data_IF_827865574381
#
_entry.id   IF_827865574381
#
_cell.length_a   1.000
_cell.length_b   1.000
_cell.length_c   1.000
_cell.angle_alpha   90.00
_cell.angle_beta   90.00
_cell.angle_gamma   90.00
#
_symmetry.space_group_name_H-M   'P 1'
#
loop_
_entity.id
_entity.type
_entity.pdbx_description
1 polymer ?
#
# COMPACT_ATOMS: atom_id res chain seq x y z
N UNK A 1 31.86 2.81 12.68
CA UNK A 1 31.52 3.59 13.48
C UNK A 1 29.87 2.63 13.28
N UNK A 2 29.92 2.26 14.24
CA UNK A 2 28.30 1.22 14.56
C UNK A 2 27.14 2.01 14.95
N UNK A 3 26.50 2.38 13.86
CA UNK A 3 24.76 2.76 14.16
C UNK A 3 23.95 1.67 15.32
N UNK A 4 24.33 2.50 16.24
CA UNK A 4 23.32 1.61 17.65
C UNK A 4 21.93 2.07 16.68
N UNK A 5 21.39 0.63 16.32
CA UNK A 5 19.97 0.27 16.36
C UNK A 5 19.15 0.34 17.59
N UNK A 6 18.95 1.61 18.00
CA UNK A 6 17.84 2.20 18.80
C UNK A 6 16.47 1.31 18.51
N UNK A 7 16.07 0.69 19.66
CA UNK A 7 14.88 0.21 19.73
C UNK A 7 13.43 1.57 19.32
N UNK A 8 12.99 1.51 18.09
CA UNK A 8 12.23 2.55 17.67
C UNK A 8 10.85 2.29 18.29
N UNK A 9 10.83 1.33 19.46
CA UNK A 9 9.30 1.10 20.08
C UNK A 9 8.75 2.46 21.06
N UNK A 10 9.70 2.96 21.44
CA UNK A 10 8.72 4.36 21.91
C UNK A 10 8.05 5.16 21.41
N UNK A 11 7.91 5.01 20.17
CA UNK A 11 7.07 6.22 19.11
C UNK A 11 5.64 6.35 18.82
N UNK A 12 5.62 4.47 19.31
CA UNK A 12 4.09 4.30 19.23
C UNK A 12 3.53 4.60 20.49
N UNK A 13 1.91 5.55 19.96
CA UNK A 13 1.28 5.76 21.25
C UNK A 13 0.99 4.30 22.07
N UNK A 14 0.84 4.82 23.39
CA UNK A 14 0.77 2.93 24.00
C UNK A 14 -0.79 2.62 23.81
N UNK A 15 -2.08 3.37 23.04
CA UNK A 15 -2.85 2.87 22.76
C UNK A 15 -2.92 1.99 21.30
N UNK A 16 -1.78 1.93 20.87
CA UNK A 16 -1.18 1.19 20.15
C UNK A 16 -0.30 0.17 20.44
N UNK A 17 0.32 0.21 21.37
CA UNK A 17 1.35 -1.00 21.50
C UNK A 17 0.95 -2.22 22.07
N UNK A 18 -0.46 -2.24 22.19
CA UNK A 18 -1.44 -3.54 22.39
C UNK A 18 -1.18 -4.96 20.86
N UNK A 19 -0.69 -4.62 20.30
CA UNK A 19 -0.48 -5.69 19.12
C UNK A 19 -0.63 -6.94 19.26
N UNK A 20 -0.43 -7.47 20.46
CA UNK A 20 -0.60 -8.98 20.67
C UNK A 20 -1.96 -9.58 20.87
N UNK A 21 -3.57 -7.97 20.86
CA UNK A 21 -4.97 -8.36 20.83
C UNK A 21 -5.18 -7.80 19.51
N UNK A 22 -4.81 -7.67 18.62
CA UNK A 22 -5.15 -7.48 16.94
C UNK A 22 -5.47 -8.61 16.18
N UNK A 23 -6.61 -8.67 15.90
CA UNK A 23 -7.53 -9.49 15.03
C UNK A 23 -7.16 -9.66 13.44
N UNK A 24 -6.10 -8.09 12.76
CA UNK A 24 -5.77 -8.48 11.66
C UNK A 24 -4.39 -9.02 11.25
N UNK A 25 -4.60 -10.05 10.41
CA UNK A 25 -3.40 -11.15 10.17
C UNK A 25 -2.49 -10.80 10.00
N UNK A 26 -1.84 -9.59 9.72
CA UNK A 26 -0.02 -9.04 9.93
C UNK A 26 0.07 -9.10 11.10
N UNK A 27 -0.82 -9.34 12.41
CA UNK A 27 -0.51 -9.06 13.86
C UNK A 27 -0.45 -10.76 13.34
N UNK A 28 -0.49 -11.67 13.26
CA UNK A 28 -0.33 -13.05 13.04
C UNK A 28 0.77 -13.38 12.80
N UNK A 29 2.05 -14.09 13.82
CA UNK A 29 3.04 -14.79 13.10
C UNK A 29 3.02 -16.13 12.03
N UNK A 30 1.98 -16.85 12.42
CA UNK A 30 1.85 -18.40 11.42
C UNK A 30 1.31 -17.49 9.99
N UNK A 31 1.01 -16.27 10.28
CA UNK A 31 0.45 -15.62 8.75
C UNK A 31 1.62 -14.98 7.94
N UNK A 32 2.35 -14.28 8.77
CA UNK A 32 3.41 -13.34 8.76
C UNK A 32 4.57 -14.24 8.06
N UNK A 33 5.17 -15.13 8.94
CA UNK A 33 6.16 -16.07 8.64
C UNK A 33 5.81 -16.69 7.07
N UNK A 34 4.61 -17.43 6.99
CA UNK A 34 4.49 -17.72 5.54
C UNK A 34 4.36 -16.49 4.15
N UNK A 35 4.30 -15.07 4.84
CA UNK A 35 3.47 -14.90 3.26
C UNK A 35 4.59 -14.19 2.50
N UNK A 36 5.92 -14.80 2.62
CA UNK A 36 7.00 -14.40 1.13
C UNK A 36 6.61 -15.44 0.30
N UNK A 37 6.21 -16.77 0.74
CA UNK A 37 6.30 -18.23 0.28
C UNK A 37 4.75 -18.45 -0.84
N UNK A 38 3.99 -17.57 -0.08
CA UNK A 38 2.50 -17.61 -0.59
C UNK A 38 2.89 -16.41 -1.93
N UNK A 39 4.05 -15.77 -2.15
CA UNK A 39 3.60 -14.65 -3.55
C UNK A 39 4.76 -15.38 -4.29
N UNK A 40 5.67 -16.17 -4.15
CA UNK A 40 6.78 -16.58 -4.61
C UNK A 40 5.62 -17.83 -5.39
N UNK A 41 4.49 -18.29 -5.80
CA UNK A 41 4.00 -19.69 -6.63
C UNK A 41 2.98 -18.98 -7.31
N UNK A 42 1.60 -19.19 -6.86
CA UNK A 42 0.46 -18.52 -7.61
C UNK A 42 0.26 -16.60 -7.98
N UNK A 43 0.89 -16.20 -6.99
CA UNK A 43 0.58 -14.48 -7.24
C UNK A 43 2.02 -14.01 -7.94
N UNK A 44 2.46 -14.47 -8.09
CA UNK A 44 4.55 -13.95 -8.71
C UNK A 44 3.70 -13.09 -10.30
N UNK A 45 2.73 -13.87 -11.26
CA UNK A 45 2.27 -12.92 -12.09
C UNK A 45 1.47 -11.94 -12.23
N UNK A 46 0.85 -11.97 -10.92
CA UNK A 46 -0.28 -10.50 -10.97
C UNK A 46 0.10 -9.41 -10.21
N UNK A 47 1.73 -9.97 -9.32
CA UNK A 47 2.40 -8.88 -8.94
C UNK A 47 2.95 -8.18 -10.26
N UNK A 48 3.68 -8.88 -10.80
CA UNK A 48 4.06 -8.19 -12.31
C UNK A 48 3.43 -7.16 -13.12
N UNK A 49 1.90 -7.69 -13.43
CA UNK A 49 1.15 -6.53 -13.74
C UNK A 49 1.09 -5.97 -12.79
N UNK A 50 0.80 -5.88 -11.57
CA UNK A 50 0.72 -4.63 -10.76
C UNK A 50 1.67 -3.73 -10.40
N UNK A 51 2.81 -4.17 -10.51
CA UNK A 51 3.79 -3.31 -10.51
C UNK A 51 4.22 -2.75 -11.64
N UNK A 52 3.72 -2.67 -13.07
CA UNK A 52 3.81 -2.03 -14.37
C UNK A 52 2.48 -1.39 -14.19
N UNK A 53 1.12 -1.67 -13.42
CA UNK A 53 0.01 0.18 -13.17
C UNK A 53 0.70 0.65 -12.33
N UNK A 54 1.65 0.41 -11.53
CA UNK A 54 2.08 1.22 -10.43
C UNK A 54 3.13 2.13 -11.47
N UNK A 55 4.16 1.42 -11.79
CA UNK A 55 5.16 1.95 -12.51
C UNK A 55 4.59 3.31 -13.48
N UNK A 56 3.71 2.73 -13.94
CA UNK A 56 3.22 4.21 -15.49
C UNK A 56 2.89 4.99 -14.65
N UNK A 57 1.90 4.77 -13.43
CA UNK A 57 1.44 6.31 -13.16
C UNK A 57 2.05 6.86 -12.28
N UNK A 58 2.89 6.51 -11.61
CA UNK A 58 3.94 7.11 -10.70
C UNK A 58 4.83 7.40 -11.38
N UNK A 59 5.59 7.02 -12.25
CA UNK A 59 7.00 7.19 -13.44
C UNK A 59 6.59 8.66 -14.46
N UNK A 60 4.92 8.25 -14.77
CA UNK A 60 4.24 9.86 -15.57
C UNK A 60 4.94 11.12 -14.48
N UNK A 61 4.71 11.24 -13.07
CA UNK A 61 5.34 12.04 -13.15
C UNK A 61 6.93 12.28 -12.48
N UNK A 62 7.28 12.63 -13.33
CA UNK A 62 8.97 12.50 -13.23
C UNK A 62 9.70 13.84 -11.82
N UNK A 63 9.18 14.09 -11.23
CA UNK A 63 9.01 14.90 -9.71
C UNK A 63 9.42 13.32 -8.96
N UNK A 64 8.93 13.03 -9.00
CA UNK A 64 8.98 11.56 -7.71
C UNK A 64 10.41 10.78 -7.99
N UNK A 65 11.33 10.88 -6.83
CA UNK A 65 12.55 10.71 -6.83
C UNK A 65 12.82 9.78 -5.70
N UNK A 66 12.35 10.44 -4.28
CA UNK A 66 12.30 9.79 -3.16
C UNK A 66 11.00 9.39 -2.56
N UNK A 67 10.28 8.10 -2.30
CA UNK A 67 8.85 7.41 -2.04
C UNK A 67 9.07 6.93 -1.14
N UNK A 68 8.07 6.91 0.09
CA UNK A 68 7.86 6.18 1.35
C UNK A 68 6.38 5.19 0.90
N UNK A 69 6.53 4.03 0.89
CA UNK A 69 5.13 3.35 1.26
C UNK A 69 5.06 2.68 2.43
N UNK A 70 3.89 3.07 2.77
CA UNK A 70 3.33 2.85 3.89
C UNK A 70 2.32 1.41 3.90
N UNK A 71 2.88 0.65 4.96
CA UNK A 71 2.39 -0.73 4.83
C UNK A 71 2.98 -1.63 4.14
N UNK A 72 4.46 -1.51 4.22
CA UNK A 72 5.06 -1.88 3.14
C UNK A 72 5.35 -3.56 3.36
N UNK A 73 4.86 -4.18 4.51
CA UNK A 73 5.07 -5.62 4.77
C UNK A 73 6.71 -5.53 4.81
N UNK A 74 6.72 -6.83 3.91
CA UNK A 74 7.93 -7.34 3.87
C UNK A 74 9.14 -6.89 2.80
N UNK A 75 8.48 -5.28 2.72
CA UNK A 75 9.15 -4.76 1.07
C UNK A 75 8.91 -5.30 -0.02
N UNK A 76 7.91 -5.85 -0.68
CA UNK A 76 8.29 -6.68 -1.87
C UNK A 76 8.05 -5.57 -2.68
N UNK A 77 6.85 -4.41 -2.76
CA UNK A 77 7.18 -3.03 -3.64
C UNK A 77 8.07 -2.19 -3.07
N UNK A 78 8.55 -2.08 -2.10
CA UNK A 78 9.70 -0.82 -1.54
C UNK A 78 11.03 -1.47 -2.09
N UNK A 79 11.59 -2.70 -2.29
CA UNK A 79 12.27 -3.05 -3.20
C UNK A 79 12.20 -3.00 -4.24
N UNK A 80 11.30 -3.01 -5.14
CA UNK A 80 11.36 -3.10 -6.41
C UNK A 80 10.77 -1.52 -6.71
N UNK A 81 10.47 -0.92 -5.98
CA UNK A 81 10.65 0.94 -6.51
C UNK A 81 11.94 1.42 -6.65
N UNK A 82 12.97 1.12 -5.95
CA UNK A 82 14.99 0.90 -6.11
C UNK A 82 14.91 0.41 -7.08
N UNK A 83 14.60 -0.93 -7.36
CA UNK A 83 14.96 -1.32 -8.80
C UNK A 83 14.87 -0.81 -9.87
N UNK A 84 13.42 -0.04 -9.78
CA UNK A 84 13.33 0.80 -11.20
C UNK A 84 14.00 1.83 -11.20
N UNK A 85 15.13 2.71 -9.89
CA UNK A 85 15.47 3.80 -9.75
C UNK A 85 14.90 5.15 -8.87
N UNK A 86 13.85 4.60 -8.18
CA UNK A 86 12.69 5.44 -6.77
C UNK A 86 13.69 5.09 -5.83
N UNK A 87 14.42 6.31 -5.40
CA UNK A 87 14.47 6.03 -3.52
C UNK A 87 13.67 5.51 -3.35
N UNK A 88 13.77 4.73 -2.40
CA UNK A 88 12.33 4.37 -1.50
C UNK A 88 12.58 3.37 -0.05
N UNK A 89 12.00 4.45 0.84
CA UNK A 89 11.72 4.02 2.27
C UNK A 89 10.28 3.03 2.48
N UNK A 90 10.57 2.25 3.31
CA UNK A 90 9.13 1.63 4.41
C UNK A 90 8.50 1.81 5.87
N UNK A 91 7.64 1.94 6.00
CA UNK A 91 6.65 2.20 6.77
C UNK A 91 5.65 0.93 6.78
N UNK A 92 5.70 0.75 8.15
CA UNK A 92 4.29 -0.29 8.37
C UNK A 92 4.08 -0.45 10.42
N UNK A 93 2.91 -0.63 10.17
CA UNK A 93 2.27 -1.12 11.72
C UNK A 93 2.70 -2.52 12.42
N UNK A 94 3.47 -3.13 11.94
CA UNK A 94 3.26 -4.54 12.13
C UNK A 94 5.17 -4.93 12.44
N UNK A 95 5.30 -5.27 13.98
CA UNK A 95 6.78 -5.31 13.89
C UNK A 95 6.52 -6.85 13.17
N UNK A 96 6.11 -7.84 13.18
CA UNK A 96 6.06 -9.13 12.65
C UNK A 96 6.39 -8.76 11.31
N UNK A 97 6.06 -7.88 10.66
CA UNK A 97 6.03 -7.98 9.09
C UNK A 97 7.78 -7.27 9.07
N UNK A 98 7.56 -6.07 9.96
CA UNK A 98 9.18 -5.20 9.61
C UNK A 98 10.73 -5.73 10.16
N UNK A 99 10.38 -7.28 11.17
CA UNK A 99 10.86 -8.12 11.69
C UNK A 99 11.54 -9.01 10.39
N UNK A 100 11.01 -9.30 9.36
CA UNK A 100 11.18 -9.93 8.33
C UNK A 100 11.90 -8.90 7.39
N UNK A 101 11.18 -7.80 6.96
CA UNK A 101 11.50 -6.86 5.91
C UNK A 101 13.07 -6.71 6.34
N UNK A 102 13.79 -6.14 7.15
CA UNK A 102 15.18 -5.70 7.64
C UNK A 102 16.44 -7.09 7.31
N UNK A 103 15.42 -8.07 6.92
CA UNK A 103 16.45 -9.04 6.33
C UNK A 103 16.60 -9.25 5.07
N UNK A 104 15.39 -8.39 3.84
CA UNK A 104 15.13 -8.42 3.13
C UNK A 104 15.61 -7.01 2.15
N UNK A 105 15.62 -5.82 2.92
CA UNK A 105 16.09 -4.61 2.68
C UNK A 105 16.86 -4.11 3.12
N UNK A 106 17.91 -3.26 2.65
CA UNK A 106 18.89 -2.67 3.69
C UNK A 106 18.77 -1.01 3.54
N UNK A 107 17.31 -0.73 3.05
CA UNK A 107 17.31 1.01 2.71
C UNK A 107 16.56 0.78 4.20
N UNK A 108 15.97 2.45 4.60
CA UNK A 108 14.39 3.17 5.56
C UNK A 108 13.60 2.31 6.29
N UNK A 109 13.56 1.52 7.08
CA UNK A 109 12.15 1.25 7.72
C UNK A 109 12.15 2.16 8.83
N UNK A 110 10.52 2.02 8.96
CA UNK A 110 10.09 3.14 10.51
C UNK A 110 8.65 1.87 10.80
N UNK A 111 8.72 2.09 11.79
CA UNK A 111 7.24 0.73 12.04
C UNK A 111 6.54 2.22 12.83
N UNK A 112 5.05 2.42 12.38
CA UNK A 112 4.05 3.57 12.78
C UNK A 112 3.33 3.27 12.40
N UNK A 113 1.97 3.95 12.97
CA UNK A 113 0.67 4.00 12.39
C UNK A 113 0.16 5.09 11.17
N UNK A 114 0.00 4.98 10.20
CA UNK A 114 -0.56 5.84 8.72
C UNK A 114 -1.43 6.89 8.78
N UNK A 115 -1.90 6.61 9.97
CA UNK A 115 -2.84 7.37 10.75
C UNK A 115 -1.98 9.18 11.09
N UNK A 116 -0.87 8.72 11.80
CA UNK A 116 0.06 9.72 12.50
C UNK A 116 1.61 9.26 12.07
N UNK A 117 1.75 9.58 10.89
CA UNK A 117 2.92 9.67 9.97
C UNK A 117 4.08 10.38 10.77
N UNK A 118 5.40 9.98 11.58
CA UNK A 118 6.27 10.49 12.22
C UNK A 118 6.77 11.40 11.47
N UNK A 119 6.80 12.14 10.55
CA UNK A 119 7.40 12.94 9.52
C UNK A 119 6.97 14.17 9.73
N UNK A 120 8.00 15.05 8.58
CA UNK A 120 7.81 16.48 8.49
C UNK A 120 6.84 16.42 7.60
N UNK A 121 6.14 17.54 7.24
CA UNK A 121 5.46 17.84 5.98
C UNK A 121 6.39 17.96 4.80
N UNK A 122 5.67 17.16 3.53
CA UNK A 122 6.68 17.46 2.31
C UNK A 122 8.12 16.40 2.31
N UNK A 123 8.33 15.64 3.71
CA UNK A 123 9.29 14.66 3.98
C UNK A 123 9.97 14.07 2.69
N UNK A 124 9.03 13.34 1.91
CA UNK A 124 9.08 12.49 1.09
C UNK A 124 8.12 13.35 -0.88
N UNK A 125 8.58 12.82 -2.04
CA UNK A 125 8.04 12.58 -2.96
C UNK A 125 6.93 12.56 -3.53
N UNK A 126 6.56 11.27 -2.73
CA UNK A 126 5.13 10.98 -2.75
C UNK A 126 4.66 10.13 -1.54
N UNK A 127 3.83 9.33 -1.57
CA UNK A 127 3.74 8.52 -0.77
C UNK A 127 2.99 7.04 -1.82
N UNK A 128 3.53 5.59 -1.06
CA UNK A 128 2.70 4.90 -1.89
C UNK A 128 1.92 3.24 -0.96
N UNK A 129 0.80 3.11 -1.46
CA UNK A 129 -0.34 2.30 -0.43
C UNK A 129 -0.39 1.12 -1.30
N UNK A 130 0.08 0.01 -1.27
CA UNK A 130 -0.29 -1.10 -1.83
C UNK A 130 -0.51 -2.44 -1.37
N UNK A 131 -1.68 -2.63 -1.68
CA UNK A 131 -2.74 -3.70 -0.64
C UNK A 131 -2.66 -3.60 0.41
N UNK A 132 -2.37 -2.61 1.29
CA UNK A 132 -2.82 -2.02 2.62
C UNK A 132 -3.62 -1.20 2.94
N UNK A 133 -4.55 -0.48 2.18
CA UNK A 133 -5.11 0.67 2.17
C UNK A 133 -6.67 0.23 2.47
N UNK A 134 -6.92 -1.36 2.30
CA UNK A 134 -8.04 -2.20 2.30
C UNK A 134 -8.32 -2.09 3.90
N UNK A 135 -6.99 -1.94 5.25
CA UNK A 135 -7.20 -2.13 6.38
C UNK A 135 -7.02 -1.12 7.23
N UNK A 136 -7.22 0.20 6.45
CA UNK A 136 -7.80 1.58 7.46
C UNK A 136 -8.72 1.60 7.60
N UNK A 137 -8.59 2.03 9.24
CA UNK A 137 -10.38 2.27 9.81
C UNK A 137 -10.83 3.49 9.54
N UNK A 138 -9.49 4.34 8.71
CA UNK A 138 -10.34 5.77 8.82
C UNK A 138 -9.24 6.44 7.72
N UNK A 139 -9.89 6.04 6.34
CA UNK A 139 -9.24 6.27 5.10
C UNK A 139 -9.07 7.79 4.94
N UNK A 140 -9.84 8.62 5.05
CA UNK A 140 -9.60 9.67 4.92
C UNK A 140 -9.07 10.29 5.62
N UNK A 141 -8.32 9.62 6.92
CA UNK A 141 -7.69 10.88 7.97
C UNK A 141 -6.09 10.36 7.30
N UNK A 142 -5.65 8.67 6.53
CA UNK A 142 -4.60 8.22 6.11
C UNK A 142 -4.25 9.25 4.97
N UNK A 143 -5.62 9.43 4.20
CA UNK A 143 -4.85 10.51 2.88
C UNK A 143 -5.00 11.71 3.20
N UNK A 144 -5.18 12.45 4.19
CA UNK A 144 -4.70 13.69 5.02
C UNK A 144 -2.99 13.76 5.61
N UNK A 145 -3.32 12.46 6.29
CA UNK A 145 -1.35 12.28 5.79
C UNK A 145 -0.11 12.30 4.83
N UNK A 146 -1.00 11.31 4.65
CA UNK A 146 0.09 11.44 3.08
C UNK A 146 -0.19 12.76 2.13
N UNK A 147 -1.12 13.37 2.04
CA UNK A 147 -1.28 14.78 1.74
C UNK A 147 0.03 15.40 2.54
N UNK A 148 0.18 15.21 3.46
CA UNK A 148 0.57 16.28 4.33
C UNK A 148 1.99 16.36 4.06
N UNK A 149 2.34 14.57 4.52
CA UNK A 149 4.53 13.95 3.97
C UNK A 149 4.45 14.13 2.58
N UNK A 150 3.67 14.17 1.47
CA UNK A 150 4.14 13.66 0.49
C UNK A 150 3.32 15.34 -0.48
N UNK A 151 4.79 15.39 -1.13
CA UNK A 151 4.97 16.70 -1.87
C UNK A 151 4.23 16.31 -3.32
N UNK A 152 4.42 15.63 -4.12
CA UNK A 152 4.03 15.92 -5.47
C UNK A 152 3.06 15.11 -5.46
N UNK A 153 2.46 13.63 -4.78
CA UNK A 153 1.62 13.04 -5.33
C UNK A 153 1.47 11.72 -3.82
N UNK A 154 0.40 11.19 -4.40
CA UNK A 154 -0.49 10.14 -3.66
C UNK A 154 -0.34 8.44 -4.56
N UNK A 155 0.17 7.46 -4.52
CA UNK A 155 0.34 6.19 -4.85
C UNK A 155 -0.62 5.81 -4.45
N UNK A 156 -1.69 4.55 -4.88
CA UNK A 156 -2.36 3.71 -4.35
C UNK A 156 -3.09 2.72 -5.30
N UNK A 157 -2.54 0.96 -4.95
CA UNK A 157 -2.41 -0.27 -5.22
C UNK A 157 -3.79 -1.02 -4.60
N UNK A 158 -4.70 -1.19 -5.16
CA UNK A 158 -5.86 -1.84 -4.51
C UNK A 158 -6.48 -3.37 -5.47
N UNK A 159 -6.99 -4.40 -4.36
CA UNK A 159 -7.72 -5.13 -4.99
C UNK A 159 -9.17 -4.63 -5.34
N UNK A 160 -9.42 -4.88 -6.86
CA UNK A 160 -10.83 -4.26 -6.86
C UNK A 160 -11.97 -4.70 -6.16
N UNK A 161 -12.88 -4.33 -5.94
CA UNK A 161 -13.78 -4.81 -4.96
C UNK A 161 -15.03 -5.27 -6.46
N UNK A 162 -15.23 -4.73 -7.34
CA UNK A 162 -15.94 -5.18 -8.96
C UNK A 162 -15.10 -6.56 -9.44
N UNK A 163 -13.73 -7.25 -9.54
CA UNK A 163 -13.41 -8.29 -9.57
C UNK A 163 -14.17 -9.39 -9.02
N UNK A 164 -14.23 -10.31 -10.20
CA UNK A 164 -15.03 -12.05 -9.64
C UNK A 164 -13.97 -12.33 -8.89
N UNK A 165 -12.65 -12.47 -8.99
CA UNK A 165 -12.06 -13.04 -8.00
C UNK A 165 -11.48 -12.34 -6.76
N UNK A 166 -12.14 -11.23 -6.46
CA UNK A 166 -12.47 -10.51 -4.78
C UNK A 166 -13.86 -10.84 -5.08
N UNK A 167 -14.79 -10.78 -5.33
CA UNK A 167 -16.23 -11.68 -5.03
C UNK A 167 -15.83 -13.06 -4.59
N UNK A 168 -15.16 -13.35 -5.48
CA UNK A 168 -15.28 -15.08 -5.31
C UNK A 168 -14.34 -15.55 -3.37
N UNK A 169 -13.45 -14.56 -3.05
CA UNK A 169 -12.39 -14.38 -2.20
C UNK A 169 -13.42 -14.41 -1.10
N UNK A 170 -14.23 -13.19 -1.10
CA UNK A 170 -15.26 -12.81 0.14
C UNK A 170 -16.22 -13.69 0.17
N UNK A 171 -16.27 -14.74 -0.69
CA UNK A 171 -17.43 -15.86 -0.43
C UNK A 171 -16.83 -16.95 0.39
N UNK A 172 -15.49 -17.22 0.21
CA UNK A 172 -14.70 -18.07 0.71
C UNK A 172 -14.25 -17.89 2.06
N UNK A 173 -14.38 -16.11 2.44
CA UNK A 173 -13.95 -15.86 3.83
C UNK A 173 -14.96 -15.80 4.44
N UNK A 174 -16.21 -15.61 3.64
CA UNK A 174 -17.98 -15.80 4.74
C UNK A 174 -17.80 -17.35 5.16
N UNK A 175 -16.95 -18.12 4.49
CA UNK A 175 -16.91 -19.85 5.07
C UNK A 175 -15.66 -20.06 6.01
N UNK A 176 -14.54 -19.09 6.29
CA UNK A 176 -13.57 -19.43 7.07
C UNK A 176 -12.19 -19.58 6.60
N UNK A 177 -12.51 -19.44 4.65
CA UNK A 177 -11.53 -20.38 3.91
C UNK A 177 -10.18 -19.44 3.56
N UNK A 178 -10.15 -18.04 4.49
CA UNK A 178 -9.09 -17.15 4.18
C UNK A 178 -9.13 -15.97 5.04
N UNK A 179 -8.01 -16.06 6.23
CA UNK A 179 -7.88 -15.42 6.93
C UNK A 179 -7.41 -14.24 6.23
N UNK A 180 -6.67 -13.86 5.47
CA UNK A 180 -6.02 -12.55 5.17
C UNK A 180 -7.23 -11.36 4.30
N UNK A 181 -8.13 -11.05 4.46
CA UNK A 181 -9.34 -10.73 3.82
C UNK A 181 -10.64 -10.55 5.28
N UNK A 182 -10.33 -10.83 6.14
CA UNK A 182 -11.75 -10.76 7.19
C UNK A 182 -12.06 -9.69 7.70
N UNK A 183 -10.73 -8.41 7.69
CA UNK A 183 -10.89 -7.52 8.17
C UNK A 183 -10.58 -5.90 7.24
N UNK A 184 -10.67 -6.85 5.79
CA UNK A 184 -10.34 -5.91 4.83
C UNK A 184 -11.38 -5.28 4.08
N UNK A 185 -11.54 -4.19 3.82
CA UNK A 185 -12.53 -3.23 3.09
C UNK A 185 -12.03 -3.29 1.38
N UNK A 186 -12.88 -4.06 0.69
CA UNK A 186 -12.28 -3.56 -0.43
C UNK A 186 -13.15 -2.27 -1.26
N UNK A 187 -11.99 -1.40 -2.26
CA UNK A 187 -13.01 -0.40 -2.58
C UNK A 187 -13.29 -1.03 -4.45
N UNK A 188 -13.69 0.56 -5.29
CA UNK A 188 -13.85 0.41 -6.07
C UNK A 188 -13.02 1.61 -6.53
N UNK A 189 -12.60 1.91 -7.80
CA UNK A 189 -11.78 3.35 -8.22
C UNK A 189 -12.71 4.44 -7.68
N UNK A 190 -14.29 4.48 -8.16
CA UNK A 190 -15.15 5.49 -7.73
C UNK A 190 -15.51 5.28 -6.23
N UNK A 191 -15.47 4.86 -5.19
CA UNK A 191 -15.49 4.76 -3.70
C UNK A 191 -14.31 5.40 -3.81
N UNK A 192 -12.93 4.91 -4.04
CA UNK A 192 -12.04 5.69 -3.66
C UNK A 192 -11.58 7.10 -3.61
N UNK A 193 -11.69 7.48 -5.32
CA UNK A 193 -12.25 8.67 -5.74
C UNK A 193 -12.89 9.90 -5.00
N UNK A 194 -14.10 9.02 -3.80
CA UNK A 194 -15.44 9.87 -3.63
C UNK A 194 -14.48 10.42 -1.66
N UNK A 195 -13.69 9.33 -1.42
CA UNK A 195 -12.65 9.45 -0.26
C UNK A 195 -11.71 10.25 -0.22
N UNK A 196 -10.71 10.18 -1.41
CA UNK A 196 -10.07 11.42 -1.61
C UNK A 196 -10.65 12.52 -2.23
N UNK A 197 -11.64 12.93 -2.67
CA UNK A 197 -12.11 14.13 -2.93
C UNK A 197 -12.66 14.92 -1.67
N UNK A 198 -13.30 13.88 -0.52
CA UNK A 198 -13.28 14.33 0.66
C UNK A 198 -12.53 14.40 2.10
N UNK A 199 -11.09 13.47 1.56
CA UNK A 199 -9.92 14.08 2.23
C UNK A 199 -9.13 15.02 1.76
N UNK A 200 -9.13 15.58 0.75
CA UNK A 200 -8.32 16.86 -0.03
C UNK A 200 -8.95 17.80 -0.74
N UNK A 201 -10.44 17.98 0.26
CA UNK A 201 -10.82 19.14 0.12
C UNK A 201 -10.39 20.35 0.35
N UNK A 202 -10.39 21.16 -0.88
CA UNK A 202 -9.78 22.76 -1.14
C UNK A 202 -8.10 22.81 -1.63
N UNK A 203 -7.71 21.41 -2.42
CA UNK A 203 -6.84 21.12 -2.53
C UNK A 203 -6.50 21.14 -4.29
N UNK A 204 -5.69 21.42 -4.83
CA UNK A 204 -6.02 20.93 -6.17
C UNK A 204 -5.28 20.09 -7.00
N UNK A 205 -5.57 18.91 -7.57
CA UNK A 205 -4.63 17.85 -7.49
C UNK A 205 -5.65 16.94 -9.14
N UNK A 206 -5.03 16.43 -9.61
CA UNK A 206 -5.67 15.24 -10.93
C UNK A 206 -5.60 13.87 -10.11
N UNK A 207 -6.42 13.01 -10.60
CA UNK A 207 -6.26 11.78 -10.63
C UNK A 207 -6.19 11.00 -11.63
N UNK A 208 -5.31 10.04 -11.85
CA UNK A 208 -5.06 8.87 -12.83
C UNK A 208 -5.25 7.59 -12.21
N UNK A 209 -5.77 6.70 -12.94
CA UNK A 209 -6.02 5.10 -12.57
C UNK A 209 -5.63 4.39 -13.73
N UNK A 210 -5.33 3.27 -13.29
CA UNK A 210 -5.71 1.91 -14.37
C UNK A 210 -5.80 1.11 -13.25
N UNK A 211 -6.29 0.16 -14.05
CA UNK A 211 -6.64 -1.45 -13.79
C UNK A 211 -5.49 -2.77 -14.95
N UNK A 212 -5.52 -4.13 -13.93
CA UNK A 212 -4.98 -5.25 -14.06
C UNK A 212 -5.47 -6.14 -13.87
N UNK A 213 -5.33 -7.41 -14.52
CA UNK A 213 -6.20 -8.50 -14.23
C UNK A 213 -6.99 -8.84 -14.86
N UNK A 214 -7.32 -7.80 -16.35
CA UNK A 214 -8.56 -8.29 -17.23
C UNK A 214 -8.63 -9.97 -17.99
N UNK A 215 -10.14 -10.20 -17.87
CA UNK A 215 -9.62 -11.45 -18.85
C UNK A 215 -9.06 -12.05 -19.50
N UNK A 216 -8.29 -13.02 -19.86
CA UNK A 216 -7.39 -13.57 -20.67
C UNK A 216 -7.91 -13.26 -22.86
N UNK A 217 -9.10 -13.25 -22.82
CA UNK A 217 -9.68 -12.67 -23.99
C UNK A 217 -9.69 -11.15 -24.23
N UNK A 218 -9.09 -10.12 -23.03
CA UNK A 218 -9.22 -9.00 -23.80
C UNK A 218 -8.17 -8.71 -24.26
N UNK A 219 -7.91 -7.48 -25.18
CA UNK A 219 -7.07 -7.31 -26.30
C UNK A 219 -5.76 -6.24 -25.60
N UNK A 220 -6.08 -6.08 -24.49
CA UNK A 220 -5.15 -5.51 -23.49
C UNK A 220 -5.18 -6.38 -22.40
N UNK A 221 -3.88 -5.83 -21.39
CA UNK A 221 -3.76 -6.04 -19.84
C UNK A 221 -4.16 -5.29 -18.91
N UNK A 222 -4.08 -4.09 -19.53
CA UNK A 222 -4.06 -2.46 -18.67
C UNK A 222 -4.92 -1.59 -18.99
N UNK A 223 -6.05 -1.27 -18.56
CA UNK A 223 -6.46 -0.20 -18.92
C UNK A 223 -7.70 0.29 -17.62
N UNK A 224 -8.09 1.68 -18.23
CA UNK A 224 -8.83 2.09 -17.54
C UNK A 224 -10.50 1.87 -17.15
N UNK A 225 -11.03 0.68 -16.76
CA UNK A 225 -11.74 0.16 -16.79
C UNK A 225 -12.36 -0.74 -15.65
N UNK A 226 -13.46 -0.38 -15.00
CA UNK A 226 -14.06 -1.01 -13.55
C UNK A 226 -13.81 -2.24 -13.06
N UNK A 227 -13.72 -3.47 -13.78
CA UNK A 227 -13.91 -4.39 -13.30
C UNK A 227 -12.40 -5.33 -13.60
N UNK A 228 -11.09 -4.99 -13.77
CA UNK A 228 -9.51 -5.54 -13.09
C UNK A 228 -9.75 -6.44 -12.04
N UNK A 229 -9.13 -7.14 -12.15
CA UNK A 229 -8.57 -7.61 -10.72
C UNK A 229 -7.65 -6.60 -9.35
N UNK A 230 -7.11 -5.87 -9.92
CA UNK A 230 -6.20 -4.94 -9.10
C UNK A 230 -6.70 -3.52 -9.94
N UNK A 231 -6.67 -2.69 -9.38
CA UNK A 231 -6.21 -0.58 -9.84
C UNK A 231 -5.08 -0.28 -9.27
N UNK A 232 -4.96 0.52 -9.91
CA UNK A 232 -3.94 1.42 -9.05
C UNK A 232 -4.15 2.97 -9.40
N UNK A 233 -4.35 3.65 -8.73
CA UNK A 233 -4.46 5.22 -9.17
C UNK A 233 -3.34 6.15 -8.33
N UNK A 234 -2.95 7.22 -8.91
CA UNK A 234 -2.01 7.88 -8.36
C UNK A 234 -2.75 9.86 -8.20
N UNK A 235 -2.73 10.22 -7.28
CA UNK A 235 -2.84 11.51 -6.83
C UNK A 235 -2.12 13.03 -6.95
N UNK A 236 -1.94 13.30 -8.33
CA UNK A 236 -0.45 14.61 -8.20
C UNK A 236 -1.51 15.49 -7.78
N UNK A 237 -0.40 16.60 -6.73
CA UNK A 237 -0.32 17.67 -6.22
C UNK A 237 -0.21 18.51 -7.48
N UNK A 238 -0.71 19.51 -7.59
CA UNK A 238 -1.14 20.95 -8.54
C UNK A 238 -0.71 21.70 -8.00
N UNK A 239 -0.62 22.10 -6.46
CA UNK A 239 -0.81 23.15 -5.62
C UNK A 239 1.23 23.40 -5.72
N UNK A 240 2.12 23.00 -5.90
CA UNK A 240 3.45 22.53 -5.33
C UNK A 240 4.51 23.12 -6.31
#
# INVERSE_FOLDING_TARGET
MEIQKQNNLELIPQSQQNWQNREEWFFNREHTDTYEQWYEGRYKRAEIWQKKVMEQLVCADQRVKELLEFGCGTTRFTRWWQDIGIQASGGDISPLMLSQAVNLFDGDLVMADSHYMPFKDHAFDALAFITTFEYYRNPVKVIQEAARVGKYGIAMGMMNRNSPKVIRRRVQEAFGKNPFYVTATFYTPKMLTEIIHEALKGREYTIRWSCTGLPKWFPVQQWSVPFGDFFGLYVQFNDV
#
